data_IF_319957367221
#
_entry.id   IF_319957367221
#
_cell.length_a   1.000
_cell.length_b   1.000
_cell.length_c   1.000
_cell.angle_alpha   90.00
_cell.angle_beta   90.00
_cell.angle_gamma   90.00
#
_symmetry.space_group_name_H-M   'P 1'
#
loop_
_entity.id
_entity.type
_entity.pdbx_description
1 polymer ?
#
# COMPACT_ATOMS: atom_id res chain seq x y z
N UNK A 1 12.00 -10.77 -13.36
CA UNK A 1 11.73 -9.09 -12.80
C UNK A 1 11.75 -8.90 -14.66
N UNK A 2 10.92 -6.64 -14.86
CA UNK A 2 10.64 -6.80 -15.69
C UNK A 2 11.74 -5.49 -16.22
N UNK A 3 12.73 -5.65 -17.26
CA UNK A 3 13.47 -4.59 -17.91
C UNK A 3 13.13 -3.34 -18.40
N UNK A 4 13.26 -1.87 -17.81
CA UNK A 4 12.98 -0.58 -17.97
C UNK A 4 14.14 0.17 -18.84
N UNK A 5 14.23 0.53 -19.59
CA UNK A 5 14.99 1.86 -19.93
C UNK A 5 14.52 2.80 -20.04
N UNK A 6 15.15 3.80 -19.12
CA UNK A 6 15.31 5.37 -19.19
C UNK A 6 16.52 6.42 -20.03
N UNK A 7 15.88 6.93 -20.44
CA UNK A 7 17.21 8.26 -20.60
C UNK A 7 17.31 8.92 -19.54
N UNK A 8 18.54 9.48 -19.34
CA UNK A 8 18.89 10.47 -18.13
C UNK A 8 19.75 11.51 -18.90
N UNK A 9 19.68 12.79 -17.88
CA UNK A 9 19.94 13.72 -18.87
C UNK A 9 21.75 13.77 -18.28
N UNK A 10 22.17 14.63 -18.78
CA UNK A 10 23.60 15.18 -18.32
C UNK A 10 23.57 14.82 -16.68
N UNK A 11 22.93 15.71 -16.33
CA UNK A 11 22.98 16.63 -15.23
C UNK A 11 22.33 15.02 -14.03
N UNK A 12 21.66 14.34 -14.36
CA UNK A 12 21.01 13.04 -13.82
C UNK A 12 22.09 11.91 -13.71
N UNK A 13 22.91 12.01 -15.05
CA UNK A 13 24.31 11.05 -14.78
C UNK A 13 25.08 11.51 -13.86
N UNK A 14 25.39 12.53 -13.76
CA UNK A 14 26.89 12.72 -13.14
C UNK A 14 25.97 12.76 -11.43
N UNK A 15 25.03 12.92 -10.95
CA UNK A 15 24.59 12.70 -9.83
C UNK A 15 24.69 11.55 -9.38
N UNK A 16 24.21 10.35 -10.62
CA UNK A 16 24.24 9.31 -10.06
C UNK A 16 25.53 8.26 -10.50
N UNK A 17 26.74 8.94 -11.18
CA UNK A 17 27.83 8.38 -11.09
C UNK A 17 28.52 8.67 -9.62
N UNK A 18 28.17 9.66 -8.94
CA UNK A 18 28.29 10.14 -7.76
C UNK A 18 27.83 9.74 -6.86
N UNK A 19 26.80 9.00 -6.76
CA UNK A 19 26.30 8.40 -5.66
C UNK A 19 26.68 6.87 -5.87
N UNK A 20 26.86 6.31 -6.83
CA UNK A 20 27.99 5.39 -7.28
C UNK A 20 29.64 5.20 -6.50
N UNK A 21 30.20 6.81 -6.93
CA UNK A 21 31.04 6.03 -6.37
C UNK A 21 31.44 6.68 -4.84
N UNK A 22 30.33 7.19 -4.17
CA UNK A 22 29.73 7.42 -2.57
C UNK A 22 29.42 6.38 -1.89
N UNK A 23 28.80 5.58 -2.36
CA UNK A 23 28.04 4.69 -1.69
C UNK A 23 28.31 3.18 -2.49
N UNK A 24 29.36 3.08 -3.29
CA UNK A 24 29.87 1.67 -4.08
C UNK A 24 29.06 1.21 -4.41
N UNK A 25 27.34 1.43 -4.53
CA UNK A 25 26.23 0.51 -5.04
C UNK A 25 26.01 0.74 -6.59
N UNK A 26 25.46 -0.52 -6.94
CA UNK A 26 25.56 -0.77 -8.39
C UNK A 26 23.91 0.57 -8.20
N UNK A 27 23.32 0.98 -9.70
CA UNK A 27 22.94 1.74 -10.74
C UNK A 27 21.59 1.83 -9.90
N UNK A 28 20.94 0.49 -10.09
CA UNK A 28 19.93 -0.50 -9.92
C UNK A 28 19.65 -0.72 -8.01
N UNK A 29 20.37 -0.70 -7.59
CA UNK A 29 20.43 -0.34 -5.84
C UNK A 29 20.11 0.99 -5.31
N UNK A 30 20.78 1.91 -5.97
CA UNK A 30 20.64 3.88 -5.98
C UNK A 30 19.35 3.65 -6.26
N UNK A 31 18.67 3.34 -7.66
CA UNK A 31 17.30 3.38 -7.97
C UNK A 31 16.24 3.09 -7.30
N UNK A 32 16.47 1.30 -6.90
CA UNK A 32 15.45 1.20 -6.56
C UNK A 32 15.62 2.20 -4.74
N UNK A 33 16.50 2.39 -4.17
CA UNK A 33 16.42 3.12 -2.68
C UNK A 33 15.84 4.56 -3.10
N UNK A 34 15.91 5.20 -4.12
CA UNK A 34 15.12 6.49 -4.86
C UNK A 34 13.67 6.32 -4.88
N UNK A 35 13.61 5.60 -5.47
CA UNK A 35 12.07 4.62 -5.75
C UNK A 35 11.01 4.25 -4.17
N UNK A 36 11.72 3.77 -3.35
CA UNK A 36 11.21 3.54 -2.22
C UNK A 36 11.10 4.95 -1.52
N UNK A 37 12.07 5.72 -1.57
CA UNK A 37 11.94 7.01 -0.82
C UNK A 37 11.01 7.69 -1.28
N UNK A 38 10.41 7.73 -2.63
CA UNK A 38 9.50 8.56 -3.08
C UNK A 38 8.33 8.01 -3.45
N UNK A 39 8.48 6.44 -2.86
CA UNK A 39 6.80 5.94 -2.48
C UNK A 39 6.04 6.07 -1.88
N UNK A 40 5.03 7.23 -2.08
CA UNK A 40 4.09 7.92 -0.83
C UNK A 40 4.10 6.96 0.37
N UNK A 41 4.33 6.95 1.52
CA UNK A 41 4.09 6.13 2.73
C UNK A 41 2.13 6.38 2.28
N UNK A 42 1.83 5.08 2.04
CA UNK A 42 0.47 5.13 1.76
C UNK A 42 -0.15 5.97 3.47
N UNK A 43 -1.58 6.72 2.85
CA UNK A 43 -1.78 7.14 4.32
C UNK A 43 -2.66 6.19 4.23
N UNK A 44 -2.23 5.48 5.82
CA UNK A 44 -2.70 4.42 6.18
C UNK A 44 -3.78 4.86 6.29
N UNK A 45 -5.11 4.52 5.92
CA UNK A 45 -6.35 4.92 5.74
C UNK A 45 -6.54 5.29 7.19
N UNK A 46 -6.45 6.80 7.41
CA UNK A 46 -6.48 7.06 9.39
C UNK A 46 -7.31 6.32 9.98
N UNK A 47 -8.45 6.16 9.73
CA UNK A 47 -8.94 4.43 10.57
C UNK A 47 -9.16 3.01 9.35
N UNK A 48 -9.04 2.41 9.75
CA UNK A 48 -9.71 1.09 9.22
C UNK A 48 -10.69 0.92 9.12
N UNK A 49 -12.02 0.65 7.84
CA UNK A 49 -12.69 0.99 8.23
C UNK A 49 -13.42 -0.17 9.20
N UNK A 50 -15.09 0.39 9.70
CA UNK A 50 -15.07 -1.14 10.51
C UNK A 50 -15.50 -1.92 9.81
N UNK A 51 -15.37 -2.54 8.67
CA UNK A 51 -15.75 -3.85 8.57
C UNK A 51 -14.33 -4.37 8.15
N UNK A 52 -13.05 -3.43 8.09
CA UNK A 52 -11.67 -4.27 8.10
C UNK A 52 -11.66 -4.70 9.28
N UNK A 53 -12.10 -3.53 10.32
CA UNK A 53 -11.80 -5.03 11.89
C UNK A 53 -12.62 -5.52 12.05
N UNK A 54 -14.15 -5.47 11.33
CA UNK A 54 -14.57 -6.86 11.69
C UNK A 54 -14.22 -8.21 10.97
N UNK A 55 -13.31 -8.21 10.04
CA UNK A 55 -12.87 -9.16 9.23
C UNK A 55 -11.60 -9.64 10.13
N UNK A 56 -10.66 -8.94 10.81
CA UNK A 56 -9.56 -9.38 11.38
C UNK A 56 -10.23 -10.03 13.32
N UNK A 57 -11.57 -10.25 13.49
CA UNK A 57 -11.83 -10.63 14.55
C UNK A 57 -11.89 -12.12 14.56
N UNK A 58 -11.17 -12.62 15.47
CA UNK A 58 -11.59 -13.73 15.58
C UNK A 58 -12.47 -14.39 16.31
N UNK A 59 -13.84 -15.07 15.36
CA UNK A 59 -14.98 -15.06 15.45
C UNK A 59 -15.41 -16.45 16.40
N UNK A 60 -14.15 -17.28 17.22
CA UNK A 60 -14.33 -18.73 16.96
C UNK A 60 -15.04 -19.87 16.30
N UNK A 61 -14.73 -21.50 17.04
CA UNK A 61 -15.22 -22.38 15.98
C UNK A 61 -16.68 -22.02 16.16
N UNK A 62 -17.07 -22.03 14.38
CA UNK A 62 -18.27 -21.58 13.91
C UNK A 62 -18.49 -20.25 13.99
N UNK A 63 -17.34 -19.38 13.89
CA UNK A 63 -17.29 -17.75 13.57
C UNK A 63 -18.72 -17.29 12.03
N UNK A 64 -18.89 -18.20 11.22
CA UNK A 64 -20.24 -17.86 9.95
C UNK A 64 -21.27 -19.03 10.99
N UNK A 65 -21.07 -19.64 11.70
CA UNK A 65 -22.27 -20.89 11.82
C UNK A 65 -23.14 -20.21 12.70
N UNK A 66 -23.15 -19.37 13.51
CA UNK A 66 -24.05 -18.46 14.19
C UNK A 66 -24.64 -17.52 13.32
N UNK A 67 -23.95 -17.10 11.97
CA UNK A 67 -23.73 -15.30 11.93
C UNK A 67 -24.46 -15.05 11.85
N UNK A 68 -24.34 -13.62 11.76
CA UNK A 68 -25.10 -12.38 10.69
C UNK A 68 -24.95 -12.95 9.73
N UNK A 69 -27.14 -13.05 9.31
CA UNK A 69 -27.43 -12.94 8.15
C UNK A 69 -26.92 -12.06 7.44
N UNK A 70 -26.54 -13.07 5.44
CA UNK A 70 -26.01 -11.70 4.67
C UNK A 70 -27.09 -10.67 4.63
N UNK A 71 -28.06 -10.18 5.04
CA UNK A 71 -28.74 -9.44 5.43
C UNK A 71 -28.05 -8.10 6.61
N UNK A 72 -28.08 -8.57 7.50
CA UNK A 72 -26.94 -7.73 8.50
C UNK A 72 -25.64 -7.46 8.04
N UNK A 73 -25.17 -8.21 6.94
CA UNK A 73 -23.51 -7.36 6.53
C UNK A 73 -24.21 -6.49 5.74
N UNK A 74 -24.97 -6.79 4.87
CA UNK A 74 -25.54 -5.52 3.40
C UNK A 74 -25.84 -4.43 4.46
N UNK A 75 -26.89 -4.71 5.51
CA UNK A 75 -27.51 -4.14 6.28
C UNK A 75 -26.29 -2.85 7.02
N UNK A 76 -25.03 -3.45 7.15
CA UNK A 76 -23.75 -2.90 7.79
C UNK A 76 -23.23 -2.04 6.93
N UNK A 77 -23.10 -2.48 5.76
CA UNK A 77 -22.17 -1.77 4.61
C UNK A 77 -23.08 -0.74 4.19
N UNK A 78 -24.69 -0.71 4.22
CA UNK A 78 -25.11 0.49 4.00
C UNK A 78 -24.88 1.55 4.63
N UNK A 79 -24.95 0.91 5.98
CA UNK A 79 -24.81 2.32 6.56
C UNK A 79 -23.55 2.92 6.84
N UNK A 80 -22.45 2.32 6.51
CA UNK A 80 -21.25 2.86 6.81
C UNK A 80 -21.00 3.64 5.46
N UNK A 81 -21.72 3.42 4.16
CA UNK A 81 -21.56 3.85 3.23
C UNK A 81 -22.28 5.04 3.14
N UNK A 82 -23.47 5.21 3.44
CA UNK A 82 -24.64 6.32 3.74
C UNK A 82 -23.66 7.84 4.72
N UNK A 83 -23.59 6.87 5.97
CA UNK A 83 -22.26 7.69 7.28
C UNK A 83 -21.05 8.59 6.17
N UNK A 84 -20.36 8.07 5.02
CA UNK A 84 -19.01 8.02 4.56
C UNK A 84 -19.22 8.90 3.52
N UNK A 85 -20.95 9.20 3.01
CA UNK A 85 -21.34 9.90 1.88
C UNK A 85 -20.64 9.16 0.50
N UNK A 86 -20.44 7.37 0.47
CA UNK A 86 -19.98 6.89 -0.52
C UNK A 86 -20.95 6.00 -1.56
#
# INVERSE_FOLDING_TARGET
MAIRTVRLGAEDERILRQLQRTTCEPVSAILRRGLRALQPRQPVRQHPRAFDIYKTLDLGPGGYARGASLEVEKRMKDAIRRKHGL
#
